data_IF_110828773714
#
_entry.id   IF_110828773714
#
_cell.length_a   1.000
_cell.length_b   1.000
_cell.length_c   1.000
_cell.angle_alpha   90.00
_cell.angle_beta   90.00
_cell.angle_gamma   90.00
#
_symmetry.space_group_name_H-M   'P 1'
#
loop_
_entity.id
_entity.type
_entity.pdbx_description
1 polymer ?
#
# COMPACT_ATOMS: atom_id res chain seq x y z
N UNK A 1 -56.86 -13.82 -24.92
CA UNK A 1 -55.50 -13.82 -25.18
C UNK A 1 -54.68 -11.93 -24.50
N UNK A 2 -55.23 -11.64 -25.06
CA UNK A 2 -54.79 -9.78 -25.35
C UNK A 2 -54.71 -9.46 -23.78
N UNK A 3 -55.63 -9.99 -22.40
CA UNK A 3 -55.52 -9.60 -21.25
C UNK A 3 -55.04 -10.52 -20.42
N UNK A 4 -54.30 -11.66 -21.09
CA UNK A 4 -53.69 -12.07 -20.55
C UNK A 4 -52.06 -12.32 -20.36
N UNK A 5 -51.59 -11.47 -21.77
CA UNK A 5 -50.04 -11.00 -22.43
C UNK A 5 -49.89 -9.45 -21.56
N UNK A 6 -51.43 -8.65 -21.48
CA UNK A 6 -51.44 -7.49 -20.83
C UNK A 6 -51.02 -8.09 -18.75
N UNK A 7 -51.18 -8.93 -18.33
CA UNK A 7 -50.66 -8.71 -16.82
C UNK A 7 -50.00 -9.72 -16.86
N UNK A 8 -49.08 -10.44 -17.84
CA UNK A 8 -47.66 -11.27 -18.12
C UNK A 8 -46.79 -9.90 -17.80
N UNK A 9 -46.95 -8.70 -18.83
CA UNK A 9 -45.99 -7.95 -19.13
C UNK A 9 -45.95 -6.63 -17.54
N UNK A 10 -47.22 -6.51 -16.86
CA UNK A 10 -47.24 -6.16 -15.54
C UNK A 10 -46.45 -6.83 -14.61
N UNK A 11 -46.36 -8.29 -14.92
CA UNK A 11 -45.82 -8.88 -13.50
C UNK A 11 -44.51 -8.97 -13.46
N UNK A 12 -43.75 -8.49 -15.33
CA UNK A 12 -42.53 -8.38 -15.40
C UNK A 12 -41.58 -7.08 -14.92
N UNK A 13 -42.51 -6.08 -15.03
CA UNK A 13 -42.16 -4.60 -14.35
C UNK A 13 -42.20 -4.21 -13.00
N UNK A 14 -42.90 -5.55 -12.44
CA UNK A 14 -42.34 -5.58 -10.46
C UNK A 14 -41.43 -6.50 -10.29
N UNK A 15 -41.00 -7.27 -11.09
CA UNK A 15 -39.41 -8.13 -11.36
C UNK A 15 -38.28 -6.95 -11.01
N UNK A 16 -38.44 -5.66 -11.38
CA UNK A 16 -37.28 -5.00 -12.01
C UNK A 16 -37.03 -3.67 -10.75
N UNK A 17 -37.44 -4.42 -9.28
CA UNK A 17 -36.74 -3.74 -8.18
C UNK A 17 -35.94 -4.22 -8.08
N UNK A 18 -34.24 -3.58 -8.58
CA UNK A 18 -33.21 -3.99 -8.16
C UNK A 18 -33.31 -3.09 -6.58
N UNK A 19 -33.06 -4.19 -5.52
CA UNK A 19 -33.32 -3.80 -4.07
C UNK A 19 -31.62 -3.48 -4.38
N UNK A 20 -31.28 -2.15 -4.10
CA UNK A 20 -30.28 -1.38 -3.10
C UNK A 20 -29.63 -2.60 -2.94
N UNK A 21 -28.42 -2.60 -2.57
CA UNK A 21 -28.01 -4.08 -1.70
C UNK A 21 -27.51 -3.28 -0.10
N UNK A 22 -28.40 -4.14 0.63
CA UNK A 22 -28.12 -3.48 1.80
C UNK A 22 -27.18 -3.05 2.61
N UNK A 23 -26.98 -2.00 2.80
CA UNK A 23 -25.53 -1.54 3.42
C UNK A 23 -24.91 -2.75 4.55
N UNK A 24 -24.07 -3.55 4.00
CA UNK A 24 -24.35 -4.90 5.21
C UNK A 24 -23.13 -4.31 6.05
N UNK A 25 -22.64 -3.19 5.69
CA UNK A 25 -21.55 -2.75 6.84
C UNK A 25 -21.40 -1.29 7.37
N UNK A 26 -20.98 -1.33 8.57
CA UNK A 26 -21.18 0.21 8.57
C UNK A 26 -20.25 1.51 8.37
N UNK A 27 -18.80 0.23 8.29
CA UNK A 27 -17.42 1.26 7.68
C UNK A 27 -16.06 -0.48 7.18
N UNK A 28 -16.29 0.21 5.31
CA UNK A 28 -15.20 -0.62 4.78
C UNK A 28 -14.44 -0.06 4.58
N UNK A 29 -13.05 -1.07 5.09
CA UNK A 29 -11.57 -0.19 5.16
C UNK A 29 -11.46 -0.50 4.08
N UNK A 30 -10.50 -0.44 2.91
CA UNK A 30 -9.43 -0.74 1.90
C UNK A 30 -7.66 -0.49 2.01
N UNK A 31 -7.08 -1.73 2.31
CA UNK A 31 -6.21 -1.81 2.28
C UNK A 31 -5.44 -2.34 3.55
N UNK A 32 -5.07 -3.37 3.72
CA UNK A 32 -4.79 -3.99 5.37
C UNK A 32 -3.21 -3.31 5.64
N UNK A 33 -2.77 -2.69 5.32
CA UNK A 33 -1.40 -1.42 5.88
C UNK A 33 -1.70 -1.61 7.54
N UNK A 34 -0.51 -0.80 8.05
CA UNK A 34 -1.10 -0.82 9.51
C UNK A 34 -2.08 0.34 9.87
N UNK A 35 -2.06 1.15 9.38
CA UNK A 35 -3.63 2.31 9.64
C UNK A 35 -4.77 1.52 8.89
N UNK A 36 -4.92 0.80 8.19
CA UNK A 36 -6.40 -0.20 8.09
C UNK A 36 -6.70 -1.06 9.01
N UNK A 37 -5.64 -2.01 9.40
CA UNK A 37 -5.56 -3.00 10.73
C UNK A 37 -6.14 -2.20 11.95
N UNK A 38 -5.17 -1.02 12.15
CA UNK A 38 -5.77 -0.15 13.11
C UNK A 38 -6.96 0.70 13.28
N UNK A 39 -7.65 0.95 12.03
CA UNK A 39 -8.79 1.42 12.11
C UNK A 39 -10.09 0.75 12.09
N UNK A 40 -9.42 -0.57 11.10
CA UNK A 40 -10.39 -1.72 11.87
C UNK A 40 -10.75 -2.15 13.37
N UNK A 41 -9.65 -2.40 13.36
CA UNK A 41 -9.46 -2.77 15.17
C UNK A 41 -10.71 -1.71 16.29
N UNK A 42 -10.00 -0.18 16.11
CA UNK A 42 -10.93 0.91 16.59
C UNK A 42 -12.29 0.69 16.41
N UNK A 43 -12.80 0.62 15.00
CA UNK A 43 -13.96 1.27 14.38
C UNK A 43 -14.92 -0.61 15.29
N UNK A 44 -14.40 -1.75 15.41
CA UNK A 44 -14.98 -2.97 15.98
C UNK A 44 -15.26 -2.62 17.27
N UNK A 45 -13.86 -1.92 18.35
CA UNK A 45 -13.49 -1.47 19.73
C UNK A 45 -15.26 -0.82 20.09
N UNK A 46 -15.38 -0.10 19.04
CA UNK A 46 -16.56 1.19 18.95
C UNK A 46 -17.99 0.71 18.74
N UNK A 47 -18.30 -0.85 18.60
CA UNK A 47 -19.02 -1.45 18.18
C UNK A 47 -19.54 -1.62 16.62
N UNK A 48 -18.98 -1.17 15.88
CA UNK A 48 -19.43 -1.08 14.33
C UNK A 48 -19.24 -1.92 13.82
N UNK A 49 -20.25 -2.69 12.38
CA UNK A 49 -20.09 -3.83 11.64
C UNK A 49 -18.90 -3.37 10.93
N UNK A 50 -17.62 -4.18 10.72
CA UNK A 50 -16.82 -3.39 9.98
C UNK A 50 -16.33 -4.59 8.61
N UNK A 51 -15.60 -4.37 7.75
CA UNK A 51 -14.84 -5.30 6.96
C UNK A 51 -13.64 -4.90 6.54
N UNK A 52 -12.71 -5.42 6.38
CA UNK A 52 -11.05 -4.68 6.08
C UNK A 52 -10.70 -5.31 4.69
N UNK A 53 -10.72 -5.03 3.73
CA UNK A 53 -9.99 -5.50 2.66
C UNK A 53 -8.94 -5.39 2.10
N UNK A 54 -7.94 -6.52 1.76
CA UNK A 54 -6.72 -6.53 2.01
C UNK A 54 -6.68 -7.29 0.50
N UNK A 55 -5.63 -6.69 -0.61
CA UNK A 55 -5.19 -7.21 -1.89
C UNK A 55 -4.03 -8.06 -2.11
N UNK A 56 -3.65 -8.46 -0.97
CA UNK A 56 -2.48 -9.23 -0.83
C UNK A 56 -2.89 -10.66 0.51
N UNK A 57 -2.51 -11.43 0.99
CA UNK A 57 -2.76 -12.57 1.86
C UNK A 57 -2.04 -12.09 3.36
N UNK A 58 -1.71 -11.10 3.17
CA UNK A 58 -0.94 -10.63 4.75
C UNK A 58 -1.58 -9.44 5.00
N UNK A 59 -1.15 -8.46 6.63
CA UNK A 59 -1.57 -7.54 7.22
C UNK A 59 -0.59 -7.04 7.61
N UNK A 60 -0.34 -5.41 7.71
CA UNK A 60 0.34 -4.63 7.81
C UNK A 60 1.43 -3.43 7.17
N UNK A 61 0.80 -4.49 5.92
CA UNK A 61 1.55 -3.29 4.52
C UNK A 61 3.28 -3.43 4.79
N UNK A 62 4.09 -2.12 4.73
CA UNK A 62 5.61 -2.34 4.95
C UNK A 62 5.91 -2.79 6.01
N UNK A 63 5.21 -2.51 7.27
CA UNK A 63 5.56 -2.86 8.86
C UNK A 63 5.98 -4.12 8.62
N UNK A 64 4.98 -5.18 8.29
CA UNK A 64 4.97 -6.65 8.29
C UNK A 64 5.84 -7.07 6.68
N UNK A 65 5.97 -6.24 5.96
CA UNK A 65 6.62 -6.82 4.87
C UNK A 65 8.25 -6.55 4.56
N UNK A 66 8.57 -5.86 5.54
CA UNK A 66 9.74 -5.83 5.16
C UNK A 66 10.68 -4.20 6.10
N UNK A 67 9.94 -4.06 6.33
CA UNK A 67 10.32 -2.22 7.22
C UNK A 67 10.04 -2.31 8.21
N UNK A 68 11.41 -3.20 8.95
CA UNK A 68 11.23 -3.88 10.53
C UNK A 68 12.33 -2.91 11.34
N UNK A 69 12.94 -2.27 10.35
CA UNK A 69 13.97 -1.04 11.10
C UNK A 69 13.06 0.23 11.18
N UNK A 70 12.41 1.05 12.52
CA UNK A 70 11.64 2.11 13.05
C UNK A 70 12.59 3.24 12.95
N UNK A 71 12.74 4.16 11.65
CA UNK A 71 13.30 5.46 11.50
C UNK A 71 12.37 6.17 12.86
N UNK A 72 13.44 6.51 14.04
CA UNK A 72 12.59 7.02 15.12
C UNK A 72 13.61 8.45 15.59
N UNK A 73 13.29 9.21 16.32
CA UNK A 73 13.82 10.20 16.64
C UNK A 73 12.91 10.48 17.91
N UNK A 74 12.41 11.09 18.46
CA UNK A 74 11.92 11.49 19.78
C UNK A 74 10.44 10.21 20.09
N UNK A 75 10.59 9.08 20.89
CA UNK A 75 10.23 7.93 20.71
C UNK A 75 8.96 7.70 22.12
N UNK A 76 8.91 9.33 22.86
CA UNK A 76 7.72 10.02 23.78
C UNK A 76 6.90 10.44 22.99
N UNK A 77 7.11 10.83 21.83
CA UNK A 77 5.64 11.24 21.13
C UNK A 77 4.84 9.75 20.52
N UNK A 78 5.45 8.88 20.77
CA UNK A 78 4.37 7.99 19.82
C UNK A 78 3.59 7.20 20.97
N UNK A 79 2.35 7.47 21.03
CA UNK A 79 1.21 7.35 22.23
C UNK A 79 0.25 6.07 21.79
N UNK A 80 -0.78 5.72 22.52
CA UNK A 80 -1.80 5.38 21.74
C UNK A 80 -1.33 3.82 21.31
N UNK A 81 -2.65 3.41 20.28
CA UNK A 81 -2.43 2.27 20.00
C UNK A 81 -1.12 2.33 19.03
N UNK A 82 -0.43 3.23 18.46
CA UNK A 82 1.06 2.88 18.16
C UNK A 82 1.80 2.40 19.10
N UNK A 83 1.69 2.96 19.92
CA UNK A 83 2.93 2.49 21.48
C UNK A 83 2.39 1.78 22.41
N UNK A 84 1.14 1.03 21.77
CA UNK A 84 1.17 -0.83 22.16
C UNK A 84 1.64 -1.40 21.26
N UNK A 85 1.59 -1.23 20.02
CA UNK A 85 2.13 -2.23 19.32
C UNK A 85 3.76 -2.20 19.52
N UNK A 86 4.29 -1.02 19.90
CA UNK A 86 6.07 -1.30 19.92
C UNK A 86 6.02 -2.10 21.39
N UNK A 87 5.04 -1.93 22.65
CA UNK A 87 5.16 -2.91 23.33
C UNK A 87 5.08 -4.29 23.43
N UNK A 88 3.84 -4.91 22.45
CA UNK A 88 3.87 -5.80 22.05
C UNK A 88 5.08 -6.49 21.28
N UNK A 89 6.06 -5.54 20.32
CA UNK A 89 6.93 -6.06 19.80
C UNK A 89 8.09 -6.25 21.21
N UNK A 90 8.06 -5.33 21.95
CA UNK A 90 9.13 -5.44 23.04
C UNK A 90 8.53 -6.99 23.75
N UNK A 91 7.44 -7.02 24.22
CA UNK A 91 7.28 -8.22 24.80
C UNK A 91 7.68 -9.97 24.12
N UNK A 92 7.76 -9.73 23.06
CA UNK A 92 8.25 -10.77 21.91
C UNK A 92 9.65 -10.91 22.48
N UNK A 93 10.51 -9.67 22.55
CA UNK A 93 11.90 -9.99 22.59
C UNK A 93 12.13 -10.13 24.14
N UNK A 94 11.39 -10.22 24.94
CA UNK A 94 11.31 -9.81 26.34
C UNK A 94 11.84 -8.22 26.48
N UNK A 95 11.50 -7.23 25.85
CA UNK A 95 12.00 -5.72 26.24
C UNK A 95 10.72 -4.88 26.34
N UNK A 96 10.63 -3.85 27.13
CA UNK A 96 9.25 -2.94 27.31
C UNK A 96 8.58 -2.44 25.73
N UNK A 97 9.44 -1.81 24.85
CA UNK A 97 9.82 -2.06 23.51
C UNK A 97 10.27 -2.36 22.93
N UNK A 98 9.93 -2.82 21.65
CA UNK A 98 11.05 -2.83 20.55
C UNK A 98 10.87 -2.52 19.34
N UNK A 99 12.04 -1.77 18.54
CA UNK A 99 11.34 -0.45 17.42
C UNK A 99 11.99 -0.84 16.10
N UNK A 100 13.14 -2.03 16.09
CA UNK A 100 13.80 -3.04 15.15
C UNK A 100 13.56 -4.58 15.14
N UNK A 101 12.60 -5.18 14.47
CA UNK A 101 11.71 -6.28 14.52
C UNK A 101 11.85 -6.78 13.36
N UNK A 102 11.49 -7.97 13.62
CA UNK A 102 11.10 -8.94 12.49
C UNK A 102 10.21 -8.51 11.91
N UNK A 103 9.70 -8.45 10.46
CA UNK A 103 8.59 -8.82 9.90
C UNK A 103 7.39 -9.64 9.76
N UNK A 104 7.40 -10.92 10.37
CA UNK A 104 6.78 -12.36 10.81
C UNK A 104 6.38 -11.42 12.20
N UNK A 105 7.28 -11.05 12.90
CA UNK A 105 6.54 -10.64 14.53
C UNK A 105 5.75 -9.52 14.52
N UNK A 106 5.44 -8.70 13.46
CA UNK A 106 4.66 -7.20 13.19
C UNK A 106 3.37 -7.96 12.83
N UNK A 107 3.45 -8.83 11.18
CA UNK A 107 2.59 -9.37 11.08
C UNK A 107 1.56 -10.45 11.83
N UNK A 108 2.20 -11.19 12.72
CA UNK A 108 1.87 -11.67 13.83
C UNK A 108 0.67 -10.93 14.98
N UNK A 109 1.24 -9.33 14.99
CA UNK A 109 0.93 -8.69 16.35
C UNK A 109 -0.63 -7.81 15.34
N UNK A 110 -0.06 -7.49 13.85
CA UNK A 110 -1.35 -7.26 13.51
C UNK A 110 -2.59 -8.20 13.34
N UNK A 111 -2.49 -9.36 12.70
CA UNK A 111 -3.37 -10.43 13.22
C UNK A 111 -4.32 -10.69 14.61
N UNK A 112 -3.17 -10.35 15.72
CA UNK A 112 -3.75 -10.73 17.33
C UNK A 112 -4.58 -9.17 17.27
N UNK A 113 -4.50 -7.83 16.47
CA UNK A 113 -5.49 -6.92 16.69
C UNK A 113 -6.86 -7.57 16.20
N UNK A 114 -6.79 -7.66 14.48
CA UNK A 114 -7.94 -8.66 13.98
C UNK A 114 -8.80 -9.66 14.67
N UNK A 115 -8.13 -10.35 15.25
CA UNK A 115 -8.87 -11.78 15.96
C UNK A 115 -9.36 -11.41 17.22
N UNK A 116 -8.66 -10.38 17.40
CA UNK A 116 -9.26 -10.09 19.38
C UNK A 116 -10.22 -9.33 18.98
N UNK A 117 -10.62 -8.60 18.19
CA UNK A 117 -12.04 -7.44 17.62
C UNK A 117 -13.23 -8.44 16.61
N UNK A 118 -12.62 -9.80 16.12
CA UNK A 118 -13.55 -10.25 15.43
C UNK A 118 -13.25 -9.41 14.09
N UNK A 119 -12.42 -8.77 13.78
CA UNK A 119 -13.05 -8.29 12.43
C UNK A 119 -12.88 -9.37 11.54
N UNK A 120 -14.42 -8.98 10.29
CA UNK A 120 -14.22 -9.69 9.09
C UNK A 120 -13.42 -9.23 8.32
N UNK A 121 -12.00 -10.26 7.61
CA UNK A 121 -10.93 -9.69 6.52
C UNK A 121 -11.46 -10.29 5.50
N UNK A 122 -10.94 -9.72 4.49
CA UNK A 122 -11.48 -10.11 2.75
C UNK A 122 -10.13 -10.19 2.40
N UNK A 123 -8.84 -11.74 1.88
CA UNK A 123 -7.88 -11.45 1.68
C UNK A 123 -7.97 -11.65 -0.01
N UNK A 124 -7.02 -10.90 -0.96
CA UNK A 124 -6.90 -11.24 -2.46
C UNK A 124 -7.90 -10.49 -3.12
N UNK A 125 -8.42 -9.72 -2.40
CA UNK A 125 -9.51 -8.58 -3.15
C UNK A 125 -8.82 -7.22 -3.37
N UNK A 126 -8.73 -7.23 -5.15
CA UNK A 126 -8.57 -5.49 -5.19
C UNK A 126 -9.88 -4.31 -5.63
N UNK A 127 -9.89 -3.22 -5.63
CA UNK A 127 -10.80 -2.59 -6.18
C UNK A 127 -10.66 -2.33 -7.85
N UNK A 128 -11.85 -2.67 -8.33
CA UNK A 128 -12.09 -2.07 -9.62
C UNK A 128 -12.79 -0.95 -10.09
N UNK A 129 -13.62 -0.73 -9.53
CA UNK A 129 -14.60 0.37 -9.31
C UNK A 129 -15.71 0.76 -8.44
N UNK A 130 -15.58 2.19 -8.05
CA UNK A 130 -16.36 3.01 -6.60
C UNK A 130 -17.13 3.75 -7.47
N UNK A 131 -18.88 3.21 -7.07
CA UNK A 131 -20.23 3.68 -7.65
C UNK A 131 -20.22 4.39 -6.70
N UNK A 132 -20.95 6.03 -7.27
CA UNK A 132 -21.08 7.16 -6.54
C UNK A 132 -22.71 7.77 -6.58
N UNK A 133 -23.41 8.37 -5.82
CA UNK A 133 -24.74 9.12 -6.00
C UNK A 133 -24.67 9.99 -4.81
N UNK A 134 -25.20 11.26 -5.28
CA UNK A 134 -24.42 12.23 -4.61
C UNK A 134 -24.04 12.81 -3.81
N UNK A 135 -22.03 12.15 -4.00
CA UNK A 135 -21.37 12.87 -3.44
C UNK A 135 -20.63 11.82 -3.03
N UNK A 136 -21.40 10.63 -2.43
CA UNK A 136 -21.20 9.24 -1.48
C UNK A 136 -21.23 8.20 -2.19
N UNK A 137 -19.73 7.70 -1.87
CA UNK A 137 -19.70 6.19 -2.72
C UNK A 137 -20.66 5.19 -1.95
N UNK A 138 -21.42 4.68 -2.75
CA UNK A 138 -22.81 3.29 -2.19
C UNK A 138 -22.16 1.92 -2.33
N UNK A 139 -20.98 1.72 -3.67
CA UNK A 139 -20.51 0.34 -3.50
C UNK A 139 -19.01 0.48 -3.91
N UNK A 140 -18.06 -0.66 -3.86
CA UNK A 140 -17.19 -1.26 -4.40
C UNK A 140 -17.63 -1.86 -4.95
N UNK A 141 -16.45 -2.28 -6.01
CA UNK A 141 -16.54 -3.52 -7.27
C UNK A 141 -15.28 -4.13 -6.75
N UNK A 142 -14.94 -5.25 -6.58
CA UNK A 142 -13.90 -5.96 -6.52
C UNK A 142 -13.59 -7.27 -7.77
N UNK A 143 -12.33 -7.02 -7.97
CA UNK A 143 -12.14 -8.45 -7.81
C UNK A 143 -11.07 -9.06 -7.46
N UNK A 144 -10.78 -10.51 -7.76
CA UNK A 144 -9.75 -11.27 -6.93
C UNK A 144 -8.45 -11.06 -7.63
N UNK A 145 -7.04 -10.76 -6.58
CA UNK A 145 -6.01 -10.21 -7.35
C UNK A 145 -5.32 -11.44 -8.04
N UNK A 146 -5.67 -12.74 -7.77
CA UNK A 146 -4.78 -13.96 -8.26
C UNK A 146 -6.06 -14.40 -9.19
N UNK A 147 -7.30 -14.08 -9.57
CA UNK A 147 -8.29 -14.50 -10.56
C UNK A 147 -8.49 -15.70 -10.03
N UNK A 148 -8.81 -16.40 -8.54
CA UNK A 148 -9.22 -17.99 -8.01
C UNK A 148 -10.28 -17.66 -7.80
N UNK A 149 -11.01 -16.07 -7.66
CA UNK A 149 -12.19 -15.77 -6.93
C UNK A 149 -12.80 -15.05 -8.04
N UNK A 150 -14.43 -15.31 -7.45
CA UNK A 150 -15.60 -14.85 -8.27
C UNK A 150 -15.31 -12.76 -7.70
N UNK A 151 -15.71 -11.85 -8.85
CA UNK A 151 -15.89 -10.69 -7.81
C UNK A 151 -17.12 -10.36 -7.04
N UNK A 152 -16.81 -9.27 -5.86
CA UNK A 152 -17.38 -9.32 -5.54
C UNK A 152 -18.14 -7.31 -5.66
N UNK A 153 -19.44 -7.54 -5.00
CA UNK A 153 -19.63 -6.02 -4.72
C UNK A 153 -19.96 -5.69 -3.17
N UNK A 154 -19.47 -4.60 -2.43
CA UNK A 154 -19.80 -4.36 -1.50
C UNK A 154 -20.27 -2.97 -0.87
N UNK A 155 -21.25 -3.01 -0.23
CA UNK A 155 -21.43 -1.50 0.45
C UNK A 155 -21.90 -1.69 1.72
N UNK A 156 -21.74 -0.25 1.97
CA UNK A 156 -21.12 0.57 3.35
C UNK A 156 -21.64 1.60 3.58
N UNK A 157 -21.80 2.50 4.53
CA UNK A 157 -21.99 3.38 5.00
C UNK A 157 -21.18 4.32 5.08
N UNK A 158 -19.68 3.70 5.29
CA UNK A 158 -18.52 5.24 5.23
C UNK A 158 -17.76 3.90 4.82
N UNK A 159 -16.98 4.41 3.85
CA UNK A 159 -15.22 3.47 3.07
C UNK A 159 -13.81 4.83 3.42
N UNK A 160 -13.13 3.76 3.92
CA UNK A 160 -11.33 4.48 4.15
C UNK A 160 -10.84 3.34 3.50
N UNK A 161 -10.01 4.84 2.86
CA UNK A 161 -8.96 4.12 1.96
C UNK A 161 -7.85 4.25 2.74
N UNK A 162 -6.95 3.26 3.11
CA UNK A 162 -5.61 2.91 3.82
C UNK A 162 -4.82 2.16 2.99
N UNK A 163 -4.86 2.66 1.65
CA UNK A 163 -3.58 1.89 0.95
C UNK A 163 -2.55 2.68 0.67
N UNK A 164 -1.46 2.62 0.00
CA UNK A 164 -0.45 3.38 -0.10
C UNK A 164 -0.54 4.50 -1.43
N UNK A 165 -1.08 3.63 -2.35
CA UNK A 165 -1.85 4.11 -3.31
C UNK A 165 -2.73 5.08 -3.95
N UNK A 166 -3.73 5.16 -2.82
CA UNK A 166 -4.95 5.74 -2.87
C UNK A 166 -6.13 5.33 -4.04
N UNK A 167 -5.78 4.01 -3.62
CA UNK A 167 -6.95 3.39 -4.78
C UNK A 167 -8.11 3.28 -5.00
N UNK A 168 -8.55 3.39 -3.83
CA UNK A 168 -9.96 3.71 -3.66
C UNK A 168 -10.80 5.19 -3.91
N UNK A 169 -9.44 5.89 -3.03
CA UNK A 169 -9.51 7.46 -3.40
C UNK A 169 -10.08 7.85 -4.93
N UNK A 170 -8.71 7.01 -5.69
CA UNK A 170 -9.05 7.51 -7.26
C UNK A 170 -10.28 6.78 -7.80
N UNK A 171 -10.56 5.34 -7.24
CA UNK A 171 -11.89 5.20 -8.07
C UNK A 171 -12.94 6.27 -7.66
N UNK A 172 -12.99 6.60 -6.64
CA UNK A 172 -14.12 7.66 -6.41
C UNK A 172 -14.04 9.36 -6.62
N UNK A 173 -13.28 9.21 -7.82
CA UNK A 173 -13.11 10.61 -8.89
C UNK A 173 -12.64 11.53 -8.04
N UNK A 174 -11.81 11.38 -6.24
CA UNK A 174 -11.07 12.32 -6.01
C UNK A 174 -9.79 12.99 -7.04
N UNK A 175 -9.37 14.30 -6.92
CA UNK A 175 -8.75 14.72 -7.67
C UNK A 175 -7.65 14.41 -6.75
N UNK A 176 -6.35 14.41 -7.07
CA UNK A 176 -5.23 13.86 -6.66
C UNK A 176 -3.69 14.38 -8.09
N UNK A 177 -2.38 14.22 -7.31
CA UNK A 177 -1.67 14.59 -8.50
C UNK A 177 -0.02 13.08 -7.97
N UNK A 178 0.45 13.14 -8.84
CA UNK A 178 1.12 12.17 -9.32
C UNK A 178 2.33 12.56 -9.96
N UNK A 179 3.76 12.20 -8.57
CA UNK A 179 5.06 13.14 -9.67
C UNK A 179 5.21 13.97 -8.38
N UNK A 180 6.30 14.93 -8.96
CA UNK A 180 7.19 16.02 -7.74
C UNK A 180 6.58 17.28 -8.59
N UNK A 181 5.70 17.97 -6.85
CA UNK A 181 5.20 19.51 -7.42
C UNK A 181 6.12 20.10 -7.62
N UNK A 182 5.79 21.13 -8.52
CA UNK A 182 6.83 22.70 -8.71
C UNK A 182 7.43 23.51 -7.35
N UNK A 183 8.02 23.86 -6.89
CA UNK A 183 8.48 24.56 -5.78
C UNK A 183 7.70 25.73 -5.90
N UNK A 184 7.38 26.18 -7.30
CA UNK A 184 6.58 27.59 -7.33
C UNK A 184 5.13 27.19 -6.56
N UNK A 185 4.76 26.50 -6.93
CA UNK A 185 2.96 26.17 -6.75
C UNK A 185 2.98 26.52 -5.51
N UNK A 186 3.85 26.17 -4.54
CA UNK A 186 3.40 26.42 -2.97
C UNK A 186 4.61 27.50 -2.73
N UNK A 187 5.26 27.82 -2.89
CA UNK A 187 6.19 28.41 -2.31
C UNK A 187 7.36 27.59 -1.65
N UNK A 188 7.50 26.38 -1.86
CA UNK A 188 8.38 25.80 -0.74
C UNK A 188 9.92 25.55 -1.63
N UNK A 189 10.85 25.40 -0.79
CA UNK A 189 12.03 25.13 -0.89
C UNK A 189 12.79 24.50 -1.86
N UNK A 190 12.34 23.03 -1.06
CA UNK A 190 13.04 22.04 -1.07
C UNK A 190 11.88 21.03 -2.21
N UNK A 191 10.63 21.33 -2.87
CA UNK A 191 9.81 20.64 -3.76
C UNK A 191 10.56 20.59 -5.27
N UNK A 192 9.96 19.61 -6.17
CA UNK A 192 10.08 19.47 -7.45
C UNK A 192 11.79 18.50 -7.31
N UNK A 193 12.60 18.65 -7.98
CA UNK A 193 14.17 18.19 -8.91
C UNK A 193 14.99 18.82 -8.02
N UNK A 194 16.05 18.41 -7.31
CA UNK A 194 16.62 18.49 -6.47
C UNK A 194 17.99 17.90 -6.30
N UNK A 195 19.29 18.13 -6.57
CA UNK A 195 20.35 17.71 -6.51
C UNK A 195 20.84 18.27 -5.32
N UNK A 196 20.68 17.47 -3.88
CA UNK A 196 21.21 17.93 -2.76
C UNK A 196 22.52 16.99 -3.27
N UNK A 197 23.52 17.78 -2.00
CA UNK A 197 24.53 17.47 -1.96
C UNK A 197 24.82 15.86 -0.94
N UNK A 198 25.32 14.91 -0.92
CA UNK A 198 25.87 13.61 -0.43
C UNK A 198 24.33 12.58 -0.64
N UNK A 199 23.83 13.16 -1.74
CA UNK A 199 22.24 11.72 -1.89
C UNK A 199 22.79 11.48 -3.66
N UNK A 200 23.75 11.95 -4.01
CA UNK A 200 24.29 11.67 -5.05
C UNK A 200 25.63 10.53 -5.60
N UNK A 201 26.08 9.46 -6.20
CA UNK A 201 26.82 9.14 -6.48
C UNK A 201 27.98 9.85 -6.48
N UNK A 202 29.44 9.39 -5.70
CA UNK A 202 30.68 10.32 -5.91
C UNK A 202 31.03 10.95 -6.96
N UNK A 203 31.33 12.31 -7.10
CA UNK A 203 32.17 12.80 -8.21
C UNK A 203 33.25 12.03 -9.09
N UNK A 204 33.06 11.74 -10.63
CA UNK A 204 33.89 11.22 -11.34
C UNK A 204 33.42 9.68 -11.61
N UNK A 205 32.71 9.35 -10.73
CA UNK A 205 32.17 7.60 -11.30
C UNK A 205 31.56 8.11 -12.85
N UNK A 206 31.98 7.02 -13.94
CA UNK A 206 32.11 7.03 -15.03
C UNK A 206 30.43 6.48 -15.64
N UNK A 207 29.65 6.87 -16.11
CA UNK A 207 28.02 5.77 -16.53
C UNK A 207 28.30 5.78 -17.54
N UNK A 208 29.22 5.51 -18.24
CA UNK A 208 29.75 4.95 -19.53
C UNK A 208 29.84 3.25 -19.55
N UNK A 209 29.37 2.02 -20.33
CA UNK A 209 29.95 0.90 -20.09
C UNK A 209 31.10 0.51 -20.77
N UNK A 210 32.21 1.37 -21.31
CA UNK A 210 33.24 1.83 -21.32
C UNK A 210 33.81 3.18 -20.69
N UNK A 211 34.76 2.99 -19.93
CA UNK A 211 34.87 4.20 -19.48
C UNK A 211 35.95 5.10 -20.13
N UNK A 212 34.91 6.59 -20.27
CA UNK A 212 35.30 7.66 -21.02
C UNK A 212 35.18 7.90 -22.29
N UNK A 213 34.10 6.64 -22.64
CA UNK A 213 33.53 6.56 -23.93
C UNK A 213 31.96 6.19 -24.19
N UNK A 214 31.84 7.70 -24.09
CA UNK A 214 30.47 7.67 -24.32
C UNK A 214 29.28 7.59 -25.30
N UNK A 215 30.22 6.69 -26.47
CA UNK A 215 29.58 6.16 -27.79
C UNK A 215 29.04 4.56 -27.57
N UNK A 216 29.95 4.20 -26.23
CA UNK A 216 29.28 2.49 -25.93
C UNK A 216 28.18 2.80 -25.08
N UNK A 217 27.35 3.52 -24.92
CA UNK A 217 26.40 3.15 -24.18
C UNK A 217 26.31 3.01 -22.66
N UNK A 218 25.16 4.01 -21.93
CA UNK A 218 25.29 3.87 -20.40
C UNK A 218 25.07 2.79 -19.66
N UNK A 219 25.44 3.12 -18.75
CA UNK A 219 25.40 1.42 -17.62
C UNK A 219 24.07 1.20 -17.31
N UNK A 220 23.97 0.12 -17.21
CA UNK A 220 22.53 -0.32 -16.40
C UNK A 220 22.09 0.48 -15.05
N UNK A 221 20.43 0.71 -15.01
CA UNK A 221 20.26 1.88 -14.19
C UNK A 221 20.43 3.28 -14.34
N UNK A 222 21.15 3.91 -15.53
CA UNK A 222 21.59 5.36 -15.53
C UNK A 222 20.25 5.79 -16.91
N UNK A 223 19.74 6.51 -16.23
CA UNK A 223 18.78 7.76 -17.66
C UNK A 223 19.20 8.26 -18.52
N UNK A 224 19.29 8.09 -19.42
CA UNK A 224 19.65 9.25 -20.47
C UNK A 224 19.05 10.84 -20.46
N UNK A 225 18.00 10.88 -19.61
CA UNK A 225 17.40 12.00 -19.66
C UNK A 225 18.43 13.01 -19.03
N UNK A 226 18.28 14.13 -19.01
CA UNK A 226 19.17 15.01 -18.38
C UNK A 226 18.02 15.93 -17.34
N UNK A 227 18.93 16.09 -15.94
CA UNK A 227 18.25 17.16 -15.38
C UNK A 227 17.61 17.76 -15.06
N UNK A 228 15.72 18.01 -15.11
CA UNK A 228 15.92 19.59 -15.00
C UNK A 228 16.30 20.54 -13.70
N UNK A 229 16.36 21.65 -14.33
CA UNK A 229 16.77 22.61 -12.80
C UNK A 229 15.94 22.64 -11.86
N UNK A 230 16.47 22.88 -10.46
CA UNK A 230 16.10 22.68 -9.26
C UNK A 230 14.91 22.97 -9.23
N UNK A 231 13.88 22.44 -8.34
CA UNK A 231 12.56 23.11 -8.36
C UNK A 231 11.77 22.84 -8.64
N UNK A 232 12.36 22.16 -10.18
CA UNK A 232 10.86 21.98 -11.52
C UNK A 232 10.50 20.59 -11.07
N UNK A 233 9.14 20.95 -11.30
CA UNK A 233 7.83 19.72 -11.18
C UNK A 233 8.14 18.81 -12.47
N UNK A 234 7.98 17.72 -11.97
CA UNK A 234 7.89 16.18 -12.75
C UNK A 234 6.78 15.13 -12.60
N UNK A 235 6.63 14.42 -13.11
CA UNK A 235 6.12 13.46 -13.14
C UNK A 235 7.07 11.81 -12.57
N UNK A 236 8.02 12.18 -11.71
CA UNK A 236 8.67 11.02 -11.68
C UNK A 236 7.80 10.62 -10.32
N UNK A 237 8.45 9.60 -10.13
CA UNK A 237 7.93 8.96 -8.27
C UNK A 237 9.43 8.18 -7.85
N UNK A 238 9.37 8.33 -6.52
CA UNK A 238 10.66 7.55 -5.52
C UNK A 238 11.00 6.31 -5.90
N UNK A 239 12.03 6.01 -6.51
CA UNK A 239 12.96 4.65 -6.72
C UNK A 239 12.77 3.91 -5.78
N UNK A 240 11.87 2.39 -5.69
CA UNK A 240 11.81 1.33 -4.69
C UNK A 240 13.20 1.04 -4.39
N UNK A 241 13.00 0.59 -3.43
CA UNK A 241 14.17 -0.51 -2.97
C UNK A 241 13.75 -1.85 -2.16
N UNK A 242 14.41 -2.87 -2.19
CA UNK A 242 14.15 -4.13 -1.42
C UNK A 242 15.42 -4.35 -0.44
N UNK A 243 14.05 -4.62 0.69
CA UNK A 243 15.05 -4.67 2.24
C UNK A 243 14.51 -6.32 2.66
N UNK A 244 15.68 -6.58 2.95
CA UNK A 244 15.52 -8.26 3.66
C UNK A 244 16.26 -8.14 4.97
N UNK A 245 15.57 -9.63 5.85
CA UNK A 245 16.15 -9.56 6.86
C UNK A 245 17.04 -10.43 6.91
N UNK A 246 18.39 -10.30 7.59
CA UNK A 246 20.05 -11.22 7.31
C UNK A 246 19.86 -11.17 9.04
N UNK A 247 20.52 -12.73 8.93
CA UNK A 247 20.92 -13.10 10.56
C UNK A 247 22.32 -13.90 10.32
N UNK A 248 22.49 -13.46 11.50
CA UNK A 248 23.97 -14.74 11.55
C UNK A 248 23.89 -16.19 12.20
N UNK A 249 22.65 -16.46 12.59
CA UNK A 249 22.44 -17.44 13.46
C UNK A 249 22.26 -18.85 12.33
N UNK A 250 22.97 -20.03 12.77
CA UNK A 250 22.91 -20.59 11.67
C UNK A 250 21.19 -21.37 11.86
N UNK A 251 20.99 -21.55 13.13
CA UNK A 251 19.65 -21.85 13.06
C UNK A 251 17.97 -22.07 12.56
N UNK A 252 18.55 -20.08 11.53
CA UNK A 252 17.41 -19.93 10.86
C UNK A 252 18.12 -19.28 9.86
N UNK A 253 19.14 -19.10 9.57
CA UNK A 253 20.22 -18.84 8.25
C UNK A 253 19.41 -19.55 7.50
N UNK A 254 19.18 -18.76 5.93
CA UNK A 254 19.13 -19.14 4.87
C UNK A 254 20.22 -18.55 3.80
N UNK A 255 21.26 -19.51 3.10
CA UNK A 255 22.35 -18.80 2.29
C UNK A 255 21.61 -18.29 1.54
N UNK A 256 22.59 -17.31 1.29
CA UNK A 256 22.07 -16.09 0.19
C UNK A 256 23.05 -17.03 -1.33
N UNK A 257 22.35 -17.77 -2.21
CA UNK A 257 23.03 -17.80 -3.34
C UNK A 257 23.10 -17.70 -3.87
N UNK A 258 24.02 -17.14 -5.48
CA UNK A 258 24.04 -16.78 -6.89
C UNK A 258 22.85 -17.37 -7.54
N UNK A 259 21.87 -16.23 -8.39
CA UNK A 259 20.99 -16.63 -8.68
C UNK A 259 21.42 -17.05 -10.44
N UNK A 260 20.18 -17.97 -11.03
CA UNK A 260 21.04 -18.93 -12.25
C UNK A 260 20.74 -17.98 -13.50
N UNK A 261 19.90 -16.45 -13.06
CA UNK A 261 20.48 -15.83 -14.24
C UNK A 261 20.91 -14.26 -13.76
N UNK A 262 22.18 -14.38 -12.80
CA UNK A 262 23.07 -13.61 -12.75
C UNK A 262 23.75 -12.78 -13.77
N UNK A 263 23.28 -11.25 -13.66
CA UNK A 263 24.07 -10.62 -14.47
C UNK A 263 24.77 -9.58 -13.95
N UNK A 264 26.82 -9.91 -13.75
CA UNK A 264 27.30 -8.50 -13.08
C UNK A 264 27.20 -7.25 -13.92
N UNK A 265 26.89 -7.00 -15.16
CA UNK A 265 26.69 -6.13 -15.83
C UNK A 265 25.97 -4.86 -15.25
N UNK A 266 24.78 -5.59 -14.16
CA UNK A 266 23.80 -4.94 -13.44
C UNK A 266 24.62 -4.32 -12.48
N UNK A 267 25.22 -4.49 -11.70
CA UNK A 267 26.03 -4.23 -10.44
C UNK A 267 27.11 -3.46 -10.83
N UNK A 268 27.56 -2.63 -11.76
CA UNK A 268 28.87 -1.87 -11.92
C UNK A 268 28.58 -1.05 -11.62
N UNK A 269 27.66 -0.49 -11.43
CA UNK A 269 27.73 1.08 -10.33
C UNK A 269 27.77 1.06 -8.68
N UNK A 270 27.97 -0.47 -8.13
CA UNK A 270 27.90 -0.96 -6.76
C UNK A 270 29.52 -1.04 -6.35
N UNK A 271 30.15 -1.51 -7.33
CA UNK A 271 31.36 -2.07 -7.42
C UNK A 271 32.66 -0.46 -7.47
#
# INVERSE_FOLDING_TARGET
>A
MKKLILLLTVLTFLYSCKSNPEEKYDICIYGGTSAGVIAAYSAKMLGKKVLLIEPQNRLGGLTSGGLGFTDIGNKQVVTGLSKDFYRRLGAHYGKLEQWIFEPKVADSIFNDYINRADVEVLYKYRITDAQLANGYIKNITLESSDGTKPGKSIAAKVFIDCTYEGDLMAKAGVSYTIGREDNKLYHETYNGVQLMKGHQFPDGVDPYKIKGDSTSGLLWGISPAALSPDGTGDKLVQAYNYRICLTDNPANKIEITRPENYDSTKYELLL
#
